data_IF_949439231317
#
_entry.id   IF_949439231317
#
_cell.length_a   1.000
_cell.length_b   1.000
_cell.length_c   1.000
_cell.angle_alpha   90.00
_cell.angle_beta   90.00
_cell.angle_gamma   90.00
#
_symmetry.space_group_name_H-M   'P 1'
#
loop_
_entity.id
_entity.type
_entity.pdbx_description
1 polymer ?
#
# COMPACT_ATOMS: atom_id res chain seq x y z
N UNK A 1 11.55 -10.36 1.07
CA UNK A 1 10.71 -9.80 -0.46
C UNK A 1 10.98 -8.20 0.10
N UNK A 2 11.71 -7.64 -0.57
CA UNK A 2 11.22 -5.67 -0.52
C UNK A 2 10.22 -5.33 -1.51
N UNK A 3 9.46 -4.07 -0.93
CA UNK A 3 8.70 -3.28 -1.71
C UNK A 3 8.70 -1.95 -1.85
N UNK A 4 9.04 -1.54 -2.64
CA UNK A 4 8.63 0.00 -3.22
C UNK A 4 7.75 0.63 -3.79
N UNK A 5 6.91 1.46 -3.19
CA UNK A 5 5.97 2.39 -3.97
C UNK A 5 6.35 3.24 -5.07
N UNK A 6 5.36 2.93 -6.53
CA UNK A 6 5.87 3.87 -7.59
C UNK A 6 5.30 5.08 -7.34
N UNK A 7 6.45 6.12 -7.64
CA UNK A 7 6.06 7.86 -7.69
C UNK A 7 4.74 8.20 -8.12
N UNK A 8 4.05 9.31 -7.73
CA UNK A 8 2.67 9.85 -8.28
C UNK A 8 1.46 9.35 -7.93
N UNK A 9 1.77 8.40 -7.02
CA UNK A 9 0.22 8.38 -6.19
C UNK A 9 0.30 9.14 -5.06
N UNK A 10 -1.33 9.29 -4.66
CA UNK A 10 -1.98 10.14 -3.99
C UNK A 10 -2.81 9.25 -2.91
N UNK A 11 -3.15 9.47 -1.70
CA UNK A 11 -4.08 8.82 -1.16
C UNK A 11 -5.39 9.68 -0.95
N UNK A 12 -6.79 10.15 -1.68
CA UNK A 12 -7.65 10.95 -1.27
C UNK A 12 -8.64 10.20 -0.46
N UNK A 13 -9.74 11.28 0.26
CA UNK A 13 -10.85 11.16 0.92
C UNK A 13 -11.82 11.45 0.24
N UNK A 14 -12.19 10.65 -0.43
CA UNK A 14 -13.81 11.02 -1.48
C UNK A 14 -14.82 10.44 -0.47
N UNK A 15 -16.07 11.12 -0.14
CA UNK A 15 -17.33 10.35 0.22
C UNK A 15 -17.10 9.33 1.25
N UNK A 16 -16.31 9.70 2.08
CA UNK A 16 -15.24 8.82 3.28
C UNK A 16 -15.00 7.56 2.85
N UNK A 17 -14.82 7.12 1.79
CA UNK A 17 -14.18 6.27 1.67
C UNK A 17 -12.36 6.64 0.89
N UNK A 18 -11.55 6.00 1.49
CA UNK A 18 -9.88 6.42 0.77
C UNK A 18 -9.48 5.61 -0.09
N UNK A 19 -9.26 6.63 -1.68
CA UNK A 19 -9.20 6.21 -2.46
C UNK A 19 -7.19 6.47 -3.29
N UNK A 20 -6.88 5.63 -3.97
CA UNK A 20 -5.42 5.81 -4.55
C UNK A 20 -5.93 6.29 -5.94
N UNK A 21 -4.80 7.82 -5.65
CA UNK A 21 -5.14 7.87 -7.50
C UNK A 21 -3.54 8.17 -7.92
N UNK A 22 -3.50 7.96 -9.07
CA UNK A 22 -2.31 8.24 -9.90
C UNK A 22 -2.34 9.45 -9.73
N UNK A 23 -1.19 10.38 -9.78
CA UNK A 23 -0.94 11.52 -10.21
C UNK A 23 0.05 12.41 -11.33
N UNK A 24 -0.16 11.15 -12.78
CA UNK A 24 0.87 11.98 -13.05
C UNK A 24 0.50 12.85 -14.37
N UNK A 25 0.97 12.56 -15.07
CA UNK A 25 0.27 13.99 -16.77
C UNK A 25 -0.72 13.56 -16.80
N UNK A 26 -1.13 12.57 -17.16
CA UNK A 26 -2.58 11.80 -17.42
C UNK A 26 -3.44 11.39 -16.03
N UNK A 27 -4.27 12.19 -15.41
CA UNK A 27 -5.57 11.39 -14.70
C UNK A 27 -5.72 10.51 -14.78
N UNK A 28 -5.80 9.20 -15.08
CA UNK A 28 -6.36 7.98 -15.50
C UNK A 28 -7.69 7.23 -14.14
N UNK A 29 -8.80 8.13 -14.34
CA UNK A 29 -9.96 7.71 -13.60
C UNK A 29 -10.10 5.99 -13.23
N UNK A 30 -9.58 5.52 -14.40
CA UNK A 30 -9.46 3.79 -14.52
C UNK A 30 -8.63 3.24 -13.63
N UNK A 31 -7.90 4.05 -13.35
CA UNK A 31 -6.93 3.51 -11.89
C UNK A 31 -6.95 3.53 -10.86
N UNK A 32 -8.00 3.90 -10.61
CA UNK A 32 -8.84 4.60 -8.93
C UNK A 32 -8.69 3.02 -8.03
N UNK A 33 -8.07 3.02 -7.14
CA UNK A 33 -8.39 2.03 -6.01
C UNK A 33 -9.10 2.37 -4.73
N UNK A 34 -9.46 1.85 -4.32
CA UNK A 34 -10.54 1.81 -2.84
C UNK A 34 -9.98 1.14 -1.95
N UNK A 35 -9.09 1.96 -1.53
CA UNK A 35 -8.61 1.19 0.28
C UNK A 35 -9.30 1.33 1.04
N UNK A 36 -8.93 0.02 1.96
CA UNK A 36 -9.64 -0.08 3.24
C UNK A 36 -8.49 0.41 4.28
N UNK A 37 -8.87 0.41 5.32
CA UNK A 37 -7.94 1.03 6.27
C UNK A 37 -6.72 0.04 6.36
N UNK A 38 -6.62 -0.74 6.27
CA UNK A 38 -5.82 -1.50 6.42
C UNK A 38 -4.55 -1.05 5.21
N UNK A 39 -4.74 -0.98 4.01
CA UNK A 39 -4.37 -0.87 2.86
C UNK A 39 -3.84 0.39 2.79
N UNK A 40 -4.60 1.53 3.52
CA UNK A 40 -3.98 3.02 3.01
C UNK A 40 -3.09 3.31 4.03
N UNK A 41 -3.46 2.54 5.34
CA UNK A 41 -2.26 2.66 6.58
C UNK A 41 -0.67 1.49 5.65
N UNK A 42 -1.10 0.64 4.81
CA UNK A 42 0.55 0.18 4.10
C UNK A 42 1.10 1.00 2.96
N UNK A 43 -0.08 1.70 2.36
CA UNK A 43 0.81 2.86 1.08
C UNK A 43 1.53 4.20 2.01
N UNK A 44 1.13 4.32 3.27
CA UNK A 44 0.88 5.73 3.84
C UNK A 44 2.86 5.41 4.24
N UNK A 45 2.55 4.07 5.24
CA UNK A 45 4.03 3.60 5.27
C UNK A 45 5.06 3.54 3.88
N UNK A 46 4.56 3.05 2.99
CA UNK A 46 5.74 3.14 1.69
C UNK A 46 6.32 4.38 1.43
N UNK A 47 5.05 5.10 1.50
CA UNK A 47 5.40 6.48 0.44
C UNK A 47 6.54 7.32 2.04
N UNK A 48 6.50 7.07 3.20
CA UNK A 48 7.49 7.48 3.51
C UNK A 48 8.69 7.06 3.32
N UNK A 49 8.93 6.05 3.08
CA UNK A 49 10.69 5.64 2.62
C UNK A 49 11.15 5.77 0.99
N UNK A 50 12.36 6.27 1.37
CA UNK A 50 12.75 6.75 -0.01
C UNK A 50 13.31 5.50 -0.55
N UNK A 51 13.41 4.29 -0.19
CA UNK A 51 14.19 2.88 -0.66
C UNK A 51 12.92 1.75 -0.15
N UNK A 52 13.44 1.00 -0.92
CA UNK A 52 12.39 -0.41 -0.63
C UNK A 52 12.82 -0.71 0.48
N UNK A 53 11.96 -1.01 1.15
CA UNK A 53 11.82 -1.91 2.44
C UNK A 53 11.21 -3.27 2.56
N UNK A 54 11.69 -4.65 3.53
CA UNK A 54 11.28 -5.72 3.64
C UNK A 54 9.75 -5.59 3.93
N UNK A 55 9.01 -6.75 2.97
CA UNK A 55 7.42 -7.02 3.92
C UNK A 55 7.02 -6.91 4.89
N UNK A 56 8.20 -7.93 5.89
CA UNK A 56 8.26 -8.05 7.33
C UNK A 56 7.64 -6.74 8.25
N UNK A 57 8.59 -6.10 7.88
CA UNK A 57 8.22 -4.71 7.94
C UNK A 57 7.73 -4.00 8.69
N UNK A 58 6.26 -4.33 7.39
CA UNK A 58 5.39 -3.79 6.98
C UNK A 58 4.43 -4.63 8.16
N UNK A 59 4.45 -5.73 7.75
CA UNK A 59 4.03 -7.17 8.49
C UNK A 59 4.19 -6.12 10.31
N UNK A 60 4.76 -6.18 10.82
CA UNK A 60 5.20 -5.78 12.54
C UNK A 60 4.73 -4.48 12.62
N UNK A 61 4.44 -3.13 11.41
CA UNK A 61 4.15 -2.45 11.61
C UNK A 61 2.47 -2.52 12.16
N UNK A 62 1.53 -3.06 11.05
CA UNK A 62 0.49 -3.75 11.34
C UNK A 62 -0.04 -4.69 12.97
N UNK A 63 1.29 -5.56 13.23
CA UNK A 63 0.83 -5.88 14.46
C UNK A 63 1.11 -5.07 15.70
N UNK A 64 1.89 -3.67 15.71
CA UNK A 64 2.17 -2.79 16.26
C UNK A 64 0.98 -1.92 16.81
N UNK A 65 0.26 -1.74 15.49
CA UNK A 65 -1.03 -0.58 15.25
C UNK A 65 -2.27 -1.50 15.80
N UNK A 66 -2.54 -2.79 15.45
CA UNK A 66 -3.57 -3.33 15.31
C UNK A 66 -3.80 -5.01 15.92
N UNK A 67 -2.48 -4.79 17.14
CA UNK A 67 -2.40 -6.24 17.51
C UNK A 67 -3.52 -7.65 17.44
N UNK A 68 -2.78 -8.09 15.70
CA UNK A 68 -2.97 -8.78 15.14
C UNK A 68 -1.65 -9.74 14.91
N UNK A 69 -1.91 -11.12 15.10
CA UNK A 69 -1.09 -12.45 15.26
C UNK A 69 -0.02 -12.07 13.72
N UNK A 70 1.72 -11.64 14.08
CA UNK A 70 2.51 -11.44 12.86
C UNK A 70 2.07 -12.28 11.51
N UNK A 71 2.07 -13.51 11.84
CA UNK A 71 1.59 -14.68 10.84
C UNK A 71 0.10 -14.36 9.96
N UNK A 72 -0.48 -13.63 10.65
CA UNK A 72 -1.60 -13.36 9.42
C UNK A 72 -1.45 -12.04 9.58
N UNK A 73 -0.84 -11.23 9.85
CA UNK A 73 -0.83 -9.69 9.11
C UNK A 73 0.38 -9.96 7.80
N UNK A 74 1.21 -10.91 8.10
CA UNK A 74 2.36 -11.20 6.94
C UNK A 74 1.64 -11.66 5.81
N UNK A 75 0.74 -12.59 6.14
CA UNK A 75 -0.42 -12.94 4.79
C UNK A 75 -0.85 -11.80 4.44
N UNK A 76 -1.51 -11.07 5.17
CA UNK A 76 -2.63 -10.10 4.51
C UNK A 76 -1.42 -8.86 3.61
N UNK A 77 -0.65 -8.59 4.30
CA UNK A 77 0.40 -7.52 3.66
C UNK A 77 0.92 -8.32 2.25
N UNK A 78 1.42 -9.58 2.29
CA UNK A 78 1.55 -10.13 1.33
C UNK A 78 0.89 -9.93 0.19
N UNK A 79 -0.22 -10.62 0.65
CA UNK A 79 -1.53 -10.68 -0.34
C UNK A 79 -1.82 -9.18 -1.24
N UNK A 80 -2.07 -8.17 -0.24
CA UNK A 80 -2.51 -6.98 -0.84
C UNK A 80 -1.07 -6.32 -1.83
N UNK A 81 -0.30 -6.78 -1.14
CA UNK A 81 1.11 -6.37 -2.07
C UNK A 81 1.22 -6.83 -3.43
N UNK A 82 1.03 -8.04 -3.74
CA UNK A 82 0.41 -8.85 -4.96
C UNK A 82 -0.45 -8.21 -5.76
N UNK A 83 -1.80 -7.58 -5.10
CA UNK A 83 -2.62 -7.06 -5.87
C UNK A 83 -2.49 -5.86 -6.44
N UNK A 84 -1.86 -4.95 -5.60
CA UNK A 84 -0.83 -3.62 -5.46
C UNK A 84 0.19 -3.59 -7.29
N UNK A 85 0.88 -4.31 -7.17
CA UNK A 85 2.17 -4.86 -8.06
C UNK A 85 0.82 -5.47 -9.55
N UNK A 86 0.35 -5.99 -9.34
CA UNK A 86 -0.57 -6.27 -10.67
C UNK A 86 -1.53 -4.87 -11.07
N UNK A 87 -1.50 -3.90 -9.89
CA UNK A 87 -2.12 -2.62 -10.61
C UNK A 87 -0.96 -1.84 -10.76
N UNK A 88 0.41 -2.33 -11.21
CA UNK A 88 1.43 -1.42 -11.34
C UNK A 88 1.41 -0.15 -10.03
N UNK A 89 1.13 -0.27 -9.08
CA UNK A 89 1.45 0.34 -7.79
C UNK A 89 3.12 0.19 -7.06
N UNK A 90 3.27 -1.25 -6.65
CA UNK A 90 4.09 -0.71 -6.80
C UNK A 90 5.25 -2.32 -6.93
N UNK A 91 6.48 -1.99 -6.68
CA UNK A 91 7.38 -3.15 -7.29
C UNK A 91 7.81 -4.01 -6.38
N UNK A 92 7.78 -4.91 -6.51
CA UNK A 92 8.72 -6.31 -5.54
C UNK A 92 9.28 -6.68 -6.11
N UNK A 93 10.82 -7.02 -5.22
CA UNK A 93 12.12 -7.60 -5.08
C UNK A 93 12.26 -8.99 -4.39
#
# INVERSE_FOLDING_TARGET
MKVSIKKDFLIETIANEKVLIGNGEQINFSRLVILNDTAAFIITELQKQSQAIEVESLAQSLVDLYEVAYDEALADVTELLYQLEKQEVVILE
#
